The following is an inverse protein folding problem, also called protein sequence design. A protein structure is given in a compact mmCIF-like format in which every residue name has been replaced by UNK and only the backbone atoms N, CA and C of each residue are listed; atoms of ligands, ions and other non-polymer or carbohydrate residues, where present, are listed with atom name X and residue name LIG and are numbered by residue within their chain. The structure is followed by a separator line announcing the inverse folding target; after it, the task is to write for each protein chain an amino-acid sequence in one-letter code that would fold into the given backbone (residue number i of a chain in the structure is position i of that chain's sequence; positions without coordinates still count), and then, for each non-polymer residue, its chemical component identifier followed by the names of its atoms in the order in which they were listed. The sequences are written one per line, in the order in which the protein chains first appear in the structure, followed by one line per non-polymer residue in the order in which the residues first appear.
data_IF_859220964473
#
_entry.id   IF_859220964473
#
_cell.length_a   1.000
_cell.length_b   1.000
_cell.length_c   1.000
_cell.angle_alpha   90.00
_cell.angle_beta   90.00
_cell.angle_gamma   90.00
#
_symmetry.space_group_name_H-M   'P 1'
#
loop_
_entity.id
_entity.type
_entity.pdbx_description
1 polymer ?
#
# COMPACT_ATOMS: atom_id res chain seq x y z
N UNK A 1 -11.98 50.56 16.53
CA UNK A 1 -10.52 50.25 17.55
C UNK A 1 -9.66 49.75 17.00
N UNK A 2 -8.60 49.81 15.97
CA UNK A 2 -8.10 49.06 15.49
C UNK A 2 -6.23 49.21 16.36
N UNK A 3 -5.98 47.72 16.04
CA UNK A 3 -4.77 48.22 16.67
C UNK A 3 -3.55 47.05 15.66
N UNK A 4 -2.62 47.84 15.21
CA UNK A 4 -2.15 47.17 13.77
C UNK A 4 -0.58 46.81 14.70
N UNK A 5 0.17 45.72 14.41
CA UNK A 5 1.54 45.16 14.38
C UNK A 5 2.31 44.97 13.01
N UNK A 6 2.96 45.86 12.82
CA UNK A 6 3.88 45.53 11.44
C UNK A 6 5.04 45.34 12.52
N UNK A 7 5.76 44.02 11.92
CA UNK A 7 6.83 44.35 11.95
C UNK A 7 8.20 43.44 10.94
N UNK A 8 9.07 44.60 10.57
CA UNK A 8 9.99 44.45 9.56
C UNK A 8 10.55 42.83 9.36
N UNK A 9 11.08 43.28 8.27
CA UNK A 9 12.24 42.08 7.59
C UNK A 9 14.14 42.48 8.21
N UNK A 10 14.36 41.51 8.03
CA UNK A 10 15.79 41.87 7.47
C UNK A 10 16.61 40.59 6.59
N UNK A 11 16.83 41.38 5.48
CA UNK A 11 18.02 40.81 4.80
C UNK A 11 19.25 40.86 5.50
N UNK A 12 19.79 39.34 5.07
CA UNK A 12 21.42 39.00 5.18
C UNK A 12 21.80 38.96 3.70
N UNK A 13 22.52 39.80 3.09
CA UNK A 13 23.38 39.74 2.04
C UNK A 13 24.75 39.32 2.37
N UNK A 14 25.35 38.15 1.93
CA UNK A 14 26.84 37.56 2.03
C UNK A 14 27.52 37.75 0.65
N UNK A 15 28.84 38.72 0.83
CA UNK A 15 29.52 39.28 -0.40
C UNK A 15 30.48 37.79 -0.35
N UNK A 16 30.63 37.54 -1.76
CA UNK A 16 32.15 36.97 -2.41
C UNK A 16 33.25 37.85 -2.54
N UNK A 17 34.67 36.69 -2.09
CA UNK A 17 35.43 37.09 -1.97
C UNK A 17 36.60 36.26 -2.73
N UNK A 18 37.03 36.72 -3.74
CA UNK A 18 37.79 35.89 -4.84
C UNK A 18 39.35 35.96 -3.48
N UNK A 19 40.22 35.19 -4.59
CA UNK A 19 41.74 34.65 -4.39
C UNK A 19 42.51 34.07 -5.47
N UNK A 20 42.65 34.96 -6.22
CA UNK A 20 43.61 34.36 -7.50
C UNK A 20 45.23 34.08 -6.62
N UNK A 21 46.03 32.90 -6.93
CA UNK A 21 47.31 32.35 -6.58
C UNK A 21 48.14 31.93 -7.65
N UNK A 22 49.15 32.86 -8.48
CA UNK A 22 49.62 31.78 -9.48
C UNK A 22 50.57 31.33 -9.31
N UNK A 23 50.88 30.04 -10.48
CA UNK A 23 52.15 29.41 -10.76
C UNK A 23 53.41 29.72 -10.34
N UNK A 24 54.39 28.70 -10.43
CA UNK A 24 55.55 29.02 -11.28
C UNK A 24 56.29 27.43 -11.64
N UNK A 25 56.28 27.78 -13.01
CA UNK A 25 57.87 26.74 -13.81
C UNK A 25 58.81 26.35 -12.99
N UNK A 26 59.10 25.20 -13.48
CA UNK A 26 60.44 25.14 -13.31
C UNK A 26 61.14 23.52 -14.17
N UNK A 27 61.57 23.96 -14.92
CA UNK A 27 62.16 23.21 -16.02
C UNK A 27 63.20 21.76 -15.55
N UNK A 28 63.40 20.68 -16.30
CA UNK A 28 64.89 20.17 -16.37
C UNK A 28 64.49 18.82 -16.09
N UNK A 29 65.10 17.61 -16.96
CA UNK A 29 66.22 16.56 -16.27
C UNK A 29 65.49 15.09 -17.16
N UNK A 30 65.99 14.92 -18.47
CA UNK A 30 65.95 13.69 -19.44
C UNK A 30 66.94 12.45 -18.12
N UNK A 31 66.15 11.21 -17.96
CA UNK A 31 67.11 10.01 -18.31
C UNK A 31 66.53 9.39 -18.46
N UNK A 32 66.77 8.35 -19.89
CA UNK A 32 65.99 6.89 -20.22
C UNK A 32 66.18 6.00 -19.23
N UNK A 33 65.54 4.56 -19.62
CA UNK A 33 65.73 3.47 -19.17
C UNK A 33 64.46 2.71 -19.24
N UNK A 34 64.56 1.54 -19.95
CA UNK A 34 64.36 0.34 -20.19
C UNK A 34 62.87 0.02 -19.96
N UNK A 35 62.50 -0.52 -21.29
CA UNK A 35 61.16 -1.23 -21.22
C UNK A 35 60.91 -2.48 -20.89
N UNK A 36 60.42 -3.12 -20.39
CA UNK A 36 59.86 -4.34 -20.04
C UNK A 36 58.30 -4.48 -20.51
N UNK A 37 57.97 -5.63 -21.05
CA UNK A 37 56.76 -6.02 -20.96
C UNK A 37 55.61 -5.71 -20.40
N UNK A 38 54.63 -5.26 -20.34
CA UNK A 38 53.53 -5.33 -19.64
C UNK A 38 52.45 -5.94 -19.98
N UNK A 39 52.51 -7.32 -18.63
CA UNK A 39 51.11 -8.31 -19.05
C UNK A 39 49.86 -7.20 -18.80
N UNK A 40 49.27 -7.55 -20.32
CA UNK A 40 48.08 -7.02 -20.11
C UNK A 40 46.94 -7.31 -19.14
N UNK A 41 46.50 -6.97 -18.20
CA UNK A 41 45.70 -7.14 -17.27
C UNK A 41 44.32 -7.19 -17.81
N UNK A 42 43.39 -8.49 -18.01
CA UNK A 42 42.17 -8.47 -18.43
C UNK A 42 41.05 -7.93 -16.62
N UNK A 43 40.73 -6.66 -17.26
CA UNK A 43 40.11 -6.24 -16.14
C UNK A 43 38.60 -6.68 -16.75
N UNK A 44 37.82 -7.47 -16.35
CA UNK A 44 36.52 -7.92 -16.73
C UNK A 44 35.89 -6.29 -16.57
N UNK A 45 34.86 -6.26 -17.42
CA UNK A 45 33.94 -5.08 -17.71
C UNK A 45 33.23 -5.36 -15.87
N UNK A 46 33.08 -4.42 -15.84
CA UNK A 46 32.23 -3.85 -14.44
C UNK A 46 30.57 -4.32 -14.37
N UNK A 47 30.15 -5.57 -13.95
CA UNK A 47 28.93 -5.63 -13.68
C UNK A 47 27.99 -5.07 -13.86
N UNK A 48 26.82 -4.56 -14.80
CA UNK A 48 26.20 -3.67 -14.90
C UNK A 48 25.48 -3.19 -13.89
N UNK A 49 25.95 -2.15 -12.97
CA UNK A 49 25.35 -1.64 -11.76
C UNK A 49 23.86 -0.97 -11.72
N UNK A 50 23.82 -0.76 -13.40
CA UNK A 50 22.31 0.23 -13.64
C UNK A 50 21.51 -1.08 -14.14
N UNK A 51 21.61 -2.42 -13.65
CA UNK A 51 20.57 -3.44 -13.67
C UNK A 51 19.91 -3.61 -12.15
N UNK A 52 21.21 -3.36 -11.55
CA UNK A 52 20.83 -3.88 -10.25
C UNK A 52 20.48 -2.13 -9.27
N UNK A 53 20.72 -0.93 -10.08
CA UNK A 53 19.69 0.03 -9.96
C UNK A 53 18.27 0.04 -9.85
N UNK A 54 17.64 -0.63 -10.93
CA UNK A 54 16.59 -0.55 -11.78
C UNK A 54 15.67 -1.17 -10.75
N UNK A 55 16.05 -2.73 -10.27
CA UNK A 55 15.22 -3.51 -9.55
C UNK A 55 15.45 -3.27 -8.15
N UNK A 56 15.78 -2.21 -7.50
CA UNK A 56 15.86 -1.26 -6.50
C UNK A 56 14.60 0.22 -6.53
N UNK A 57 14.70 0.05 -8.12
CA UNK A 57 13.65 1.09 -8.13
C UNK A 57 12.50 0.65 -8.30
N UNK A 58 12.26 -0.42 -8.18
CA UNK A 58 10.83 -1.03 -8.60
C UNK A 58 10.64 -2.65 -8.45
N UNK A 59 10.75 -2.80 -6.61
CA UNK A 59 10.71 -3.67 -6.14
C UNK A 59 9.69 -4.66 -6.20
N UNK A 60 8.64 -3.96 -6.86
CA UNK A 60 7.08 -4.53 -6.67
C UNK A 60 7.38 -4.94 -8.48
N UNK A 61 7.99 -4.84 -9.71
CA UNK A 61 8.15 -5.49 -10.86
C UNK A 61 7.26 -6.90 -10.76
N UNK A 62 6.54 -6.97 -11.63
CA UNK A 62 5.95 -8.29 -11.73
C UNK A 62 4.83 -8.69 -11.17
N UNK A 63 4.81 -8.09 -9.89
CA UNK A 63 3.49 -8.33 -9.00
C UNK A 63 2.36 -7.40 -9.47
N UNK A 64 0.95 -8.64 -9.14
CA UNK A 64 -0.18 -7.88 -9.90
C UNK A 64 -1.26 -8.33 -8.15
N UNK A 65 -1.88 -7.34 -8.19
CA UNK A 65 -2.29 -6.77 -7.22
C UNK A 65 -3.60 -6.73 -7.22
N UNK A 66 -5.06 -6.73 -6.61
CA UNK A 66 -6.14 -5.76 -6.55
C UNK A 66 -6.43 -5.46 -5.73
N UNK A 67 -7.30 -3.96 -5.75
CA UNK A 67 -7.57 -3.37 -4.66
C UNK A 67 -8.84 -3.01 -4.27
N UNK A 68 -9.68 -3.73 -3.50
CA UNK A 68 -11.13 -3.88 -3.57
C UNK A 68 -11.65 -2.73 -2.32
N UNK A 69 -11.15 -1.60 -2.55
CA UNK A 69 -12.06 -0.50 -1.90
C UNK A 69 -13.78 -0.78 -1.38
N UNK A 70 -13.99 -1.47 -0.53
CA UNK A 70 -15.43 -2.20 0.15
C UNK A 70 -16.33 -0.50 0.01
N UNK A 71 -17.86 -1.82 -0.37
CA UNK A 71 -19.02 -0.61 0.00
C UNK A 71 -19.10 0.18 -1.74
N UNK A 72 -20.50 0.98 -1.95
CA UNK A 72 -20.44 1.50 -2.99
C UNK A 72 -22.07 2.02 -3.02
N UNK A 73 -22.75 1.73 -4.37
CA UNK A 73 -24.10 1.93 -4.41
C UNK A 73 -24.48 0.51 -3.85
N UNK A 74 -25.59 0.72 -3.40
CA UNK A 74 -26.39 -0.44 -2.68
C UNK A 74 -27.60 -0.95 -3.55
N UNK A 75 -28.01 -2.02 -3.74
CA UNK A 75 -29.45 -2.68 -4.59
C UNK A 75 -29.78 -3.70 -3.38
N UNK A 76 -30.66 -3.00 -2.86
CA UNK A 76 -31.67 -3.95 -1.56
C UNK A 76 -32.33 -4.97 -2.28
N UNK A 77 -32.46 -4.90 -3.43
CA UNK A 77 -33.22 -6.06 -4.19
C UNK A 77 -32.11 -7.34 -4.39
N UNK A 78 -30.84 -7.33 -4.28
CA UNK A 78 -29.94 -8.43 -4.86
C UNK A 78 -29.54 -9.23 -3.54
N UNK A 79 -29.22 -10.13 -4.21
CA UNK A 79 -28.95 -11.18 -3.24
C UNK A 79 -27.75 -11.95 -3.66
N UNK A 80 -26.82 -12.29 -2.87
CA UNK A 80 -25.91 -13.32 -3.58
C UNK A 80 -25.23 -14.77 -2.23
N UNK A 81 -24.91 -15.83 -3.04
CA UNK A 81 -24.66 -17.18 -2.08
C UNK A 81 -23.64 -16.51 -1.22
N UNK A 82 -23.63 -17.28 -0.02
CA UNK A 82 -22.13 -16.68 0.53
C UNK A 82 -20.86 -17.23 0.29
N UNK A 83 -21.38 -18.74 -0.33
CA UNK A 83 -19.82 -19.62 -0.74
C UNK A 83 -20.30 -20.65 -1.72
N UNK A 84 -19.22 -20.69 -2.58
CA UNK A 84 -19.57 -21.72 -4.25
C UNK A 84 -20.34 -23.49 -3.12
N UNK A 85 -19.80 -23.49 -1.54
CA UNK A 85 -19.71 -24.87 -1.04
C UNK A 85 -21.40 -24.37 -0.09
N UNK A 86 -21.89 -23.57 -0.57
CA UNK A 86 -23.89 -23.30 -0.08
C UNK A 86 -24.57 -22.71 -1.22
N UNK A 87 -25.55 -23.24 -0.34
CA UNK A 87 -26.92 -22.53 -1.26
C UNK A 87 -27.43 -21.24 -0.66
N UNK A 88 -26.99 -20.86 1.18
CA UNK A 88 -27.52 -19.94 1.50
C UNK A 88 -26.93 -18.55 1.03
N UNK A 89 -28.21 -17.61 0.84
CA UNK A 89 -28.28 -16.67 0.43
C UNK A 89 -27.89 -15.33 1.63
N UNK A 90 -27.33 -14.37 1.24
CA UNK A 90 -27.47 -12.53 1.60
C UNK A 90 -27.34 -11.47 0.91
N UNK A 91 -27.56 -10.57 1.85
CA UNK A 91 -27.80 -8.97 0.52
C UNK A 91 -26.03 -9.45 -0.10
N UNK A 92 -26.49 -8.55 -1.42
CA UNK A 92 -24.97 -8.32 -2.71
C UNK A 92 -24.28 -7.68 -2.18
N UNK A 93 -25.20 -6.22 -1.52
CA UNK A 93 -24.90 -4.77 -1.40
C UNK A 93 -25.07 -4.53 0.33
N UNK A 94 -24.17 -4.14 0.80
CA UNK A 94 -24.35 -3.62 2.49
C UNK A 94 -23.79 -2.39 2.32
N UNK A 95 -24.71 -1.37 3.24
CA UNK A 95 -23.98 -0.35 3.26
C UNK A 95 -22.55 -0.39 4.18
N UNK A 96 -21.54 0.40 4.22
CA UNK A 96 -20.67 1.03 4.96
C UNK A 96 -21.00 1.71 6.17
N UNK A 97 -20.35 1.54 7.29
CA UNK A 97 -20.44 2.96 8.24
C UNK A 97 -20.39 4.24 8.38
N UNK A 98 -20.63 4.72 8.82
CA UNK A 98 -20.51 6.16 8.84
C UNK A 98 -20.25 6.65 9.97
N UNK A 99 -19.29 7.70 9.67
CA UNK A 99 -18.74 8.30 10.63
C UNK A 99 -19.56 10.00 10.46
N UNK A 100 -18.84 11.05 11.46
CA UNK A 100 -19.15 12.59 11.21
C UNK A 100 -19.00 13.03 10.26
N UNK A 101 -19.40 13.45 9.09
CA UNK A 101 -18.62 14.21 8.07
C UNK A 101 -18.33 13.43 6.76
N UNK A 102 -18.08 11.62 7.13
CA UNK A 102 -17.69 10.75 5.81
C UNK A 102 -18.50 9.46 5.78
N UNK A 103 -18.38 8.81 4.98
CA UNK A 103 -18.77 7.73 4.72
C UNK A 103 -17.61 6.65 4.72
N UNK A 104 -17.94 5.30 4.92
CA UNK A 104 -16.67 4.16 4.55
C UNK A 104 -16.49 4.54 3.80
N UNK A 105 -17.62 4.06 2.20
CA UNK A 105 -17.24 3.86 0.67
C UNK A 105 -16.20 5.46 0.24
N UNK A 106 -16.80 6.08 0.56
CA UNK A 106 -15.51 7.56 0.16
C UNK A 106 -14.28 7.74 0.63
N UNK A 107 -14.35 6.66 2.15
CA UNK A 107 -13.12 6.85 2.58
C UNK A 107 -12.14 5.74 1.83
N UNK A 108 -12.97 4.53 1.89
CA UNK A 108 -11.83 3.15 1.32
C UNK A 108 -11.76 3.59 -0.49
N UNK A 109 -12.71 4.26 -0.92
CA UNK A 109 -12.34 4.40 -2.68
C UNK A 109 -11.06 5.77 -2.31
N UNK A 110 -10.78 6.83 -1.60
CA UNK A 110 -9.90 7.89 -1.50
C UNK A 110 -8.51 7.04 -1.10
N UNK A 111 -8.47 6.00 0.26
CA UNK A 111 -7.75 5.43 0.49
C UNK A 111 -6.69 4.41 -0.54
N UNK A 112 -7.32 3.37 -1.53
CA UNK A 112 -7.07 2.49 -2.55
C UNK A 112 -7.01 3.08 -3.80
N UNK A 113 -7.21 4.51 -4.09
CA UNK A 113 -6.48 5.42 -5.17
C UNK A 113 -5.15 5.98 -4.49
N UNK A 114 -4.75 6.33 -3.75
CA UNK A 114 -3.75 6.96 -2.98
C UNK A 114 -2.86 5.57 -2.53
N UNK A 115 -3.32 4.25 -2.00
CA UNK A 115 -2.71 2.91 -2.18
C UNK A 115 -2.24 2.71 -3.92
N UNK A 116 -2.96 2.57 -4.67
CA UNK A 116 -2.71 2.43 -6.42
C UNK A 116 -1.59 3.03 -6.99
N UNK A 117 -1.34 4.54 -6.61
CA UNK A 117 -0.44 5.04 -6.75
C UNK A 117 0.90 4.62 -6.14
N UNK A 118 0.55 4.46 -4.89
CA UNK A 118 2.16 4.06 -4.41
C UNK A 118 2.43 3.39 -4.33
N UNK A 119 1.86 1.84 -5.35
CA UNK A 119 2.06 0.34 -5.24
C UNK A 119 2.72 0.65 -7.18
N UNK A 120 1.44 1.27 -8.04
CA UNK A 120 2.32 1.37 -9.03
C UNK A 120 3.77 1.94 -10.07
N UNK A 121 3.68 2.88 -8.68
CA UNK A 121 5.21 3.61 -8.36
C UNK A 121 6.10 3.14 -8.30
N UNK A 122 6.19 1.38 -7.60
CA UNK A 122 6.98 0.99 -7.23
C UNK A 122 7.23 -0.18 -8.42
N UNK A 123 6.29 -0.59 -9.05
CA UNK A 123 6.55 -1.15 -9.88
C UNK A 123 5.15 -2.68 -10.20
N UNK A 124 4.32 -2.46 -9.22
CA UNK A 124 2.82 -3.31 -9.51
C UNK A 124 2.01 -2.93 -10.29
N UNK A 125 1.75 -4.04 -11.21
CA UNK A 125 0.10 -3.96 -11.37
C UNK A 125 -0.85 -4.08 -10.76
N UNK A 126 -1.87 -3.22 -10.93
CA UNK A 126 -2.98 -2.75 -9.84
C UNK A 126 -4.27 -3.07 -10.91
N UNK A 127 -5.15 -3.93 -10.22
CA UNK A 127 -6.77 -4.17 -10.93
C UNK A 127 -7.55 -3.14 -9.43
N UNK A 128 -8.58 -2.68 -9.93
CA UNK A 128 -9.52 -1.81 -8.88
C UNK A 128 -10.72 -2.63 -8.87
N UNK A 129 -11.51 -3.04 -8.23
CA UNK A 129 -12.80 -3.39 -8.27
C UNK A 129 -13.98 -2.73 -8.73
N UNK A 130 -13.28 -0.87 -7.94
CA UNK A 130 -14.31 0.02 -8.47
C UNK A 130 -13.68 1.17 -8.65
N UNK A 131 -13.88 2.24 -9.35
CA UNK A 131 -12.94 3.49 -9.21
C UNK A 131 -13.67 4.70 -9.18
N UNK A 132 -14.94 4.77 -9.10
CA UNK A 132 -16.05 5.73 -8.59
C UNK A 132 -17.07 5.44 -7.87
N UNK A 133 -17.65 6.35 -7.25
CA UNK A 133 -19.00 6.37 -5.99
C UNK A 133 -20.40 5.51 -6.53
N UNK A 134 -20.44 5.35 -7.98
CA UNK A 134 -21.34 5.03 -8.85
C UNK A 134 -21.53 3.40 -9.04
N UNK A 135 -20.07 2.90 -8.84
CA UNK A 135 -20.77 1.48 -9.04
C UNK A 135 -20.90 0.42 -7.80
N UNK A 136 -21.37 -0.23 -8.69
CA UNK A 136 -22.84 -1.02 -7.60
C UNK A 136 -21.71 -3.11 -8.38
N UNK A 137 -20.73 -3.27 -7.40
CA UNK A 137 -20.24 -4.38 -7.42
C UNK A 137 -20.29 -5.15 -6.23
N UNK A 138 -20.97 -6.63 -6.43
CA UNK A 138 -21.21 -7.13 -5.30
C UNK A 138 -19.95 -8.14 -4.96
N UNK A 139 -20.34 -8.50 -3.24
CA UNK A 139 -18.55 -9.41 -2.58
C UNK A 139 -18.55 -10.25 -3.94
N UNK A 140 -19.44 -11.21 -4.68
CA UNK A 140 -18.76 -12.04 -5.29
C UNK A 140 -17.74 -11.29 -6.56
N UNK A 141 -19.06 -10.56 -7.01
CA UNK A 141 -17.90 -9.98 -8.02
C UNK A 141 -17.03 -9.65 -8.12
N UNK A 142 -16.23 -8.99 -6.81
CA UNK A 142 -15.15 -8.37 -6.32
C UNK A 142 -14.13 -9.58 -6.41
N UNK A 143 -14.89 -10.88 -5.64
CA UNK A 143 -13.95 -11.96 -5.93
C UNK A 143 -13.11 -12.45 -7.34
N UNK A 144 -14.57 -12.52 -7.83
CA UNK A 144 -14.14 -13.18 -9.24
C UNK A 144 -13.54 -12.07 -9.93
N UNK A 145 -13.23 -10.24 -10.02
CA UNK A 145 -12.14 -9.79 -10.54
C UNK A 145 -11.13 -9.64 -10.32
N UNK A 146 -10.71 -10.07 -9.03
CA UNK A 146 -9.93 -10.83 -8.58
C UNK A 146 -9.17 -12.10 -9.07
N UNK A 147 -10.16 -12.89 -8.91
CA UNK A 147 -9.82 -14.27 -9.69
C UNK A 147 -8.97 -14.39 -11.10
N UNK A 148 -10.06 -13.82 -12.06
CA UNK A 148 -9.93 -13.76 -13.34
C UNK A 148 -8.24 -13.00 -13.45
N UNK A 149 -8.05 -12.32 -12.91
CA UNK A 149 -6.74 -11.31 -13.40
C UNK A 149 -5.73 -11.99 -12.33
N UNK A 150 -5.93 -12.89 -11.96
CA UNK A 150 -5.25 -13.99 -11.48
C UNK A 150 -3.85 -12.99 -10.55
N UNK A 151 -4.54 -12.72 -9.64
CA UNK A 151 -3.78 -11.41 -8.58
C UNK A 151 -3.12 -12.60 -7.70
N UNK A 152 -1.90 -11.81 -7.57
CA UNK A 152 -0.84 -12.48 -6.44
C UNK A 152 -1.53 -12.19 -5.23
N UNK A 153 -2.28 -10.99 -4.77
CA UNK A 153 -2.93 -10.85 -3.72
C UNK A 153 -3.96 -9.90 -4.04
N UNK A 154 -5.28 -9.99 -3.23
CA UNK A 154 -6.41 -9.22 -2.98
C UNK A 154 -6.45 -8.31 -1.55
N UNK A 155 -6.31 -6.60 -1.60
CA UNK A 155 -6.14 -5.83 -0.89
C UNK A 155 -7.70 -5.35 -0.35
N UNK A 156 -8.72 -5.93 0.62
CA UNK A 156 -9.94 -5.23 0.44
C UNK A 156 -9.42 -4.33 1.42
N UNK A 157 -10.44 -2.86 1.22
CA UNK A 157 -9.82 -1.59 1.94
C UNK A 157 -11.10 -1.44 2.90
N UNK A 158 -11.35 -1.70 3.89
CA UNK A 158 -12.24 -1.06 4.46
C UNK A 158 -12.46 -0.33 5.80
N UNK A 159 -13.02 0.29 6.50
CA UNK A 159 -12.83 1.21 7.81
C UNK A 159 -14.50 0.86 9.08
N UNK A 160 -14.22 0.27 10.00
CA UNK A 160 -14.96 -0.67 10.70
C UNK A 160 -15.99 0.81 11.79
N UNK A 161 -16.93 0.04 12.10
CA UNK A 161 -18.19 0.78 12.45
C UNK A 161 -18.72 0.08 13.77
N UNK A 162 -18.95 0.65 14.85
CA UNK A 162 -19.53 0.43 16.16
C UNK A 162 -20.73 1.05 17.30
N UNK A 163 -21.58 0.25 17.57
CA UNK A 163 -22.35 1.13 18.47
C UNK A 163 -21.86 1.67 19.24
N UNK A 164 -20.61 1.47 19.96
CA UNK A 164 -19.59 2.00 21.08
C UNK A 164 -18.69 2.60 20.09
N UNK A 165 -18.57 4.11 20.64
CA UNK A 165 -17.78 4.90 20.42
C UNK A 165 -16.26 4.51 20.77
N UNK A 166 -16.13 3.48 21.31
CA UNK A 166 -14.57 3.49 22.62
C UNK A 166 -13.55 2.45 21.94
N UNK A 167 -13.90 1.48 20.49
CA UNK A 167 -13.38 0.70 19.78
C UNK A 167 -12.43 1.69 19.57
N UNK A 168 -11.08 1.21 19.13
CA UNK A 168 -9.62 1.66 18.02
C UNK A 168 -9.07 1.34 17.59
N UNK A 169 -8.29 1.21 16.68
CA UNK A 169 -6.79 1.03 16.18
C UNK A 169 -7.23 -0.11 15.34
N UNK A 170 -5.85 -0.57 14.05
CA UNK A 170 -6.30 -0.92 13.25
C UNK A 170 -6.40 -2.10 12.95
N UNK A 171 -6.80 -3.39 12.01
CA UNK A 171 -6.95 -5.17 12.08
C UNK A 171 -7.29 -5.62 10.70
N UNK A 172 -6.86 -6.55 10.85
CA UNK A 172 -6.68 -7.36 9.27
C UNK A 172 -7.65 -8.49 9.11
N UNK A 173 -8.51 -8.31 8.50
CA UNK A 173 -9.48 -10.00 8.79
C UNK A 173 -9.01 -10.74 7.53
N UNK A 174 -9.04 -12.21 8.15
CA UNK A 174 -8.32 -13.05 6.75
C UNK A 174 -9.27 -14.21 6.74
N UNK A 175 -9.27 -15.10 5.59
CA UNK A 175 -10.39 -16.04 5.24
C UNK A 175 -10.00 -17.32 6.13
N UNK A 176 -10.77 -17.93 6.69
CA UNK A 176 -11.09 -18.77 7.16
C UNK A 176 -12.19 -20.02 7.41
N UNK A 177 -12.34 -21.00 7.48
CA UNK A 177 -13.41 -21.97 7.93
C UNK A 177 -13.88 -22.67 6.59
N UNK A 178 -14.79 -23.44 6.85
CA UNK A 178 -15.20 -24.59 5.84
C UNK A 178 -16.12 -24.37 4.52
N UNK A 179 -16.31 -22.85 4.34
CA UNK A 179 -17.03 -21.97 3.66
C UNK A 179 -16.19 -21.64 2.39
N UNK A 180 -14.77 -21.87 2.76
CA UNK A 180 -13.53 -21.03 1.56
C UNK A 180 -13.91 -22.14 0.24
N UNK A 181 -14.32 -21.90 -0.39
CA UNK A 181 -13.85 -22.09 -2.22
C UNK A 181 -12.71 -23.09 -2.32
N UNK A 182 -11.70 -21.66 -1.99
CA UNK A 182 -9.98 -22.08 -2.16
C UNK A 182 -9.38 -22.14 -1.01
N UNK A 183 -9.82 -23.69 0.45
CA UNK A 183 -9.26 -23.31 1.56
C UNK A 183 -7.52 -23.24 0.92
N UNK A 184 -6.79 -23.27 0.30
CA UNK A 184 -5.29 -23.59 0.35
C UNK A 184 -5.22 -21.76 0.25
N UNK A 185 -6.20 -20.76 0.33
CA UNK A 185 -5.49 -19.30 0.21
C UNK A 185 -5.62 -18.91 1.89
N UNK A 186 -5.90 -19.82 3.13
CA UNK A 186 -6.14 -19.47 4.10
C UNK A 186 -4.56 -18.93 4.91
N UNK A 187 -3.42 -19.93 4.53
CA UNK A 187 -2.41 -19.48 5.15
C UNK A 187 -1.82 -18.37 4.56
N UNK A 188 -1.50 -18.40 3.15
CA UNK A 188 -1.08 -17.21 2.51
C UNK A 188 -1.31 -15.89 2.92
N UNK A 189 -2.91 -15.68 2.73
CA UNK A 189 -3.82 -14.57 3.68
C UNK A 189 -3.41 -13.79 4.78
N UNK A 190 -3.15 -15.27 5.55
CA UNK A 190 -2.28 -14.99 7.20
C UNK A 190 -1.29 -14.43 7.27
N UNK A 191 -0.33 -15.08 6.29
CA UNK A 191 1.15 -13.92 6.17
C UNK A 191 0.99 -12.98 5.42
N UNK A 192 0.55 -12.66 4.14
CA UNK A 192 0.76 -10.86 4.15
C UNK A 192 -0.37 -10.46 5.34
N UNK A 193 -1.40 -10.96 5.19
CA UNK A 193 -2.35 -9.93 6.52
C UNK A 193 -1.32 -9.46 7.86
N UNK A 194 -0.49 -10.58 8.40
CA UNK A 194 0.80 -9.87 8.91
C UNK A 194 2.11 -9.09 8.97
N UNK A 195 2.24 -9.24 7.65
CA UNK A 195 3.57 -8.16 7.15
C UNK A 195 3.02 -6.71 7.09
N UNK A 196 1.43 -7.29 6.03
CA UNK A 196 0.94 -5.48 6.08
C UNK A 196 0.37 -5.00 7.15
N UNK A 197 -0.39 -5.41 7.92
CA UNK A 197 -0.81 -4.86 9.01
C UNK A 197 0.21 -4.24 10.18
N UNK A 198 1.37 -4.70 10.05
CA UNK A 198 2.78 -4.79 10.55
C UNK A 198 3.17 -2.97 10.06
N UNK A 199 3.40 -2.90 8.76
CA UNK A 199 3.40 -2.02 7.99
C UNK A 199 2.71 -0.41 7.98
N UNK A 200 1.38 -0.88 8.02
CA UNK A 200 0.51 0.34 8.16
C UNK A 200 0.49 0.64 9.63
N UNK A 201 0.73 0.15 10.51
CA UNK A 201 1.09 0.70 11.75
C UNK A 201 1.53 1.28 12.53
N UNK A 202 3.09 0.38 12.22
CA UNK A 202 3.79 1.43 12.35
C UNK A 202 4.23 2.67 11.33
N UNK A 203 3.80 2.82 10.53
CA UNK A 203 3.53 4.04 9.26
C UNK A 203 2.84 5.35 9.58
N UNK A 204 1.70 4.66 10.23
CA UNK A 204 0.43 5.48 10.94
C UNK A 204 0.37 5.90 12.15
N UNK A 205 1.46 4.52 13.04
CA UNK A 205 1.33 5.32 14.44
C UNK A 205 0.37 4.54 15.01
N UNK A 206 -0.59 3.72 14.67
CA UNK A 206 -1.79 3.15 14.94
C UNK A 206 -1.87 1.94 15.84
N UNK A 207 -3.03 1.56 17.04
CA UNK A 207 -3.01 0.42 17.42
C UNK A 207 -3.05 -0.73 16.46
N UNK A 208 -2.37 -1.79 16.38
CA UNK A 208 -2.74 -2.61 16.16
C UNK A 208 -3.59 -3.61 16.95
N UNK A 209 -4.57 -3.74 16.37
CA UNK A 209 -5.35 -5.33 16.96
C UNK A 209 -5.37 -6.49 16.30
N UNK A 210 -4.52 -6.42 15.68
CA UNK A 210 -3.93 -7.98 15.01
C UNK A 210 -4.89 -8.72 14.05
N UNK A 211 -4.66 -9.93 13.86
CA UNK A 211 -5.96 -10.28 12.68
C UNK A 211 -6.37 -11.39 13.10
N UNK A 212 -8.30 -11.02 12.77
CA UNK A 212 -9.31 -11.73 13.28
C UNK A 212 -9.73 -12.90 11.39
N UNK A 213 -9.70 -14.43 11.59
CA UNK A 213 -10.24 -15.11 11.29
C UNK A 213 -11.37 -15.17 10.87
N UNK A 214 -12.12 -15.26 9.51
CA UNK A 214 -13.56 -14.96 9.20
C UNK A 214 -14.16 -16.07 8.32
N UNK A 215 -15.17 -16.75 8.55
CA UNK A 215 -15.62 -17.41 7.56
C UNK A 215 -17.10 -17.04 7.08
N UNK A 216 -17.33 -16.36 7.72
CA UNK A 216 -19.10 -15.20 6.89
C UNK A 216 -18.78 -14.09 5.40
N UNK A 217 -17.18 -13.98 5.02
CA UNK A 217 -17.69 -12.87 4.14
C UNK A 217 -16.96 -13.88 2.85
N UNK A 218 -18.52 -13.23 2.04
CA UNK A 218 -18.76 -14.00 0.63
C UNK A 218 -17.37 -13.76 0.05
N UNK A 219 -16.99 -12.48 -0.35
CA UNK A 219 -15.30 -12.07 -1.01
C UNK A 219 -14.41 -12.90 -0.33
N UNK A 220 -14.29 -13.44 0.42
CA UNK A 220 -12.91 -14.46 0.82
C UNK A 220 -13.38 -15.91 1.02
N UNK A 221 -15.12 -16.40 0.77
CA UNK A 221 -15.58 -17.66 0.43
C UNK A 221 -15.40 -17.50 -1.50
N UNK A 222 -15.40 -16.99 -1.57
CA UNK A 222 -15.45 -17.09 -3.23
C UNK A 222 -14.02 -16.48 -3.68
N UNK A 223 -13.09 -16.34 -2.86
CA UNK A 223 -12.11 -15.89 -3.33
C UNK A 223 -11.03 -17.12 -3.85
N UNK A 224 -10.49 -17.39 -4.84
CA UNK A 224 -9.29 -18.43 -5.84
C UNK A 224 -7.80 -18.27 -5.35
N UNK A 225 -8.10 -16.68 -4.81
CA UNK A 225 -6.39 -16.08 -4.77
C UNK A 225 -6.10 -15.33 -3.05
N UNK A 226 -5.04 -15.34 -2.82
CA UNK A 226 -4.95 -14.88 -1.26
C UNK A 226 -5.31 -13.64 -1.25
N UNK A 227 -6.51 -13.63 -0.23
CA UNK A 227 -7.82 -12.37 -0.54
C UNK A 227 -7.14 -11.93 1.65
N UNK A 228 -7.01 -10.10 2.08
CA UNK A 228 -7.15 -9.75 3.62
C UNK A 228 -7.97 -8.71 3.17
N UNK A 229 -8.20 -8.31 3.99
CA UNK A 229 -9.46 -7.25 4.31
C UNK A 229 -8.60 -6.26 5.47
N UNK A 230 -8.00 -5.05 5.29
CA UNK A 230 -7.40 -3.99 5.95
C UNK A 230 -8.78 -3.23 6.35
N UNK A 231 -9.21 -3.22 8.05
CA UNK A 231 -10.20 -1.96 8.41
C UNK A 231 -9.13 -0.92 9.28
N UNK A 232 -9.16 0.23 8.64
CA UNK A 232 -8.72 1.31 8.85
C UNK A 232 -8.33 2.00 10.31
N UNK A 233 -9.11 1.33 10.82
CA UNK A 233 -10.10 2.43 12.24
C UNK A 233 -11.36 2.10 12.47
N UNK A 234 -11.85 2.89 13.31
CA UNK A 234 -13.29 2.92 13.18
C UNK A 234 -14.28 4.21 13.09
N UNK A 235 -14.68 4.11 11.68
CA UNK A 235 -15.42 5.82 11.74
C UNK A 235 -16.29 6.20 13.23
N UNK A 236 -17.07 5.28 14.13
CA UNK A 236 -17.80 5.35 14.90
C UNK A 236 -16.77 6.00 16.20
N UNK A 237 -15.37 6.07 16.15
CA UNK A 237 -14.48 6.76 16.92
C UNK A 237 -14.04 7.99 16.55
N UNK A 238 -14.44 9.45 17.59
CA UNK A 238 -14.19 10.21 16.88
C UNK A 238 -12.79 11.15 16.28
N UNK A 239 -12.42 10.55 17.14
CA UNK A 239 -10.59 10.90 17.52
C UNK A 239 -10.03 9.90 16.10
N UNK A 240 -10.67 8.75 15.58
CA UNK A 240 -10.18 8.11 14.29
C UNK A 240 -10.94 8.74 13.39
N UNK A 241 -12.39 8.83 13.27
CA UNK A 241 -12.81 9.40 12.20
C UNK A 241 -12.03 10.73 11.82
N UNK A 242 -11.94 11.57 12.62
CA UNK A 242 -11.41 13.23 12.33
C UNK A 242 -9.79 12.67 11.97
N UNK A 243 -9.14 11.44 12.22
CA UNK A 243 -7.53 11.63 11.63
C UNK A 243 -7.91 10.96 10.26
N UNK A 244 -8.90 9.87 9.96
CA UNK A 244 -9.20 9.50 9.07
C UNK A 244 -9.77 10.47 7.23
N UNK A 245 -10.64 11.56 8.05
CA UNK A 245 -10.74 12.48 7.26
C UNK A 245 -8.79 13.32 6.52
N UNK A 246 -8.05 13.19 7.28
CA UNK A 246 -6.71 13.78 6.67
C UNK A 246 -6.08 13.27 5.53
N UNK A 247 -5.87 14.49 4.69
CA UNK A 247 -4.95 13.66 3.65
C UNK A 247 -4.00 12.79 3.91
N UNK A 248 -2.82 13.12 4.99
CA UNK A 248 -2.00 12.91 5.58
C UNK A 248 -1.78 11.48 5.44
N UNK A 249 -2.71 11.42 6.47
CA UNK A 249 -3.37 10.49 7.33
C UNK A 249 -3.57 9.21 6.51
N UNK A 250 -4.46 9.35 5.37
CA UNK A 250 -4.98 8.45 4.42
C UNK A 250 -3.43 8.19 3.23
N UNK A 251 -2.36 8.97 3.15
CA UNK A 251 -1.54 8.82 2.64
C UNK A 251 -0.57 7.95 3.41
N UNK A 252 -0.12 8.14 4.71
CA UNK A 252 0.41 7.39 5.69
C UNK A 252 -0.30 5.81 5.27
N UNK A 253 -1.35 5.74 5.14
CA UNK A 253 -2.08 4.26 5.68
C UNK A 253 -2.03 3.42 3.66
N UNK A 254 -1.70 4.35 2.75
CA UNK A 254 -1.15 4.26 1.67
C UNK A 254 0.48 3.48 1.53
N UNK A 255 1.15 4.65 1.61
CA UNK A 255 2.35 3.98 1.69
C UNK A 255 2.89 2.88 3.13
N UNK A 256 2.31 2.67 3.85
CA UNK A 256 2.00 1.42 5.13
C UNK A 256 1.83 0.56 4.55
N UNK A 257 0.27 0.46 3.11
CA UNK A 257 0.30 -0.96 2.34
C UNK A 257 1.00 -1.48 1.58
N UNK A 258 1.96 -0.01 0.89
CA UNK A 258 2.89 -0.44 -0.19
C UNK A 258 4.29 -0.69 0.71
N UNK A 259 4.40 -0.16 1.56
CA UNK A 259 5.53 -1.02 2.64
C UNK A 259 5.48 -2.60 2.75
N UNK A 260 4.21 -2.58 3.58
CA UNK A 260 3.91 -4.07 3.71
C UNK A 260 4.12 -4.75 2.02
N UNK A 261 4.08 -4.62 1.27
CA UNK A 261 3.40 -5.41 -0.03
C UNK A 261 5.12 -5.58 -0.39
N UNK A 262 6.17 -4.67 -0.30
CA UNK A 262 6.90 -4.93 -0.52
C UNK A 262 7.79 -5.93 0.23
N UNK A 263 7.56 -5.24 1.51
CA UNK A 263 7.90 -7.02 2.42
C UNK A 263 7.42 -8.23 2.43
N UNK A 264 6.36 -8.30 2.05
CA UNK A 264 5.72 -9.50 2.34
C UNK A 264 6.77 -10.19 0.60
N UNK A 265 6.80 -9.84 -0.22
CA UNK A 265 6.75 -10.08 -1.85
C UNK A 265 8.58 -10.75 -1.05
N UNK A 266 9.13 -9.72 -0.43
CA UNK A 266 10.90 -10.19 -0.14
C UNK A 266 10.69 -11.64 0.82
N UNK A 267 9.48 -11.50 1.32
CA UNK A 267 9.25 -12.65 2.21
C UNK A 267 9.18 -14.35 1.51
N UNK A 268 8.39 -14.01 0.57
CA UNK A 268 8.13 -15.24 -0.68
C UNK A 268 9.61 -15.37 -1.54
N UNK A 269 10.18 -14.51 -1.80
CA UNK A 269 11.60 -15.04 -2.31
C UNK A 269 12.43 -15.50 -1.68
N UNK A 270 12.77 -15.70 -0.32
CA UNK A 270 13.36 -15.65 0.76
C UNK A 270 12.61 -17.09 1.36
N UNK A 271 11.68 -17.63 1.00
CA UNK A 271 11.23 -19.33 1.32
C UNK A 271 11.77 -20.41 0.12
#
# INVERSE_FOLDING_TARGET
MAIRHLITGSFITLLLLGGCGSVPDTDAGLADAGSAPQQAVIVDPPLDDAAVQDEQAQPLAGVVLCLDPGHGVTDASASERVSPLSQETKPAYVSGAEGDGQTEEELNLAVAELARAELEARGAQVVMTRQDHAATVSNQQRASMANEAHVDLCIRIHADGSESSQPSGMSMQVPAGDLLGTPSIEQPSAQAAQIILQAVTQQTGADSRGLTPRSDLTGFNWSEVPCILLEMGFLSNAQENEQLKQQEYRQNIAVGIANGVCQWKQSMESE
#
